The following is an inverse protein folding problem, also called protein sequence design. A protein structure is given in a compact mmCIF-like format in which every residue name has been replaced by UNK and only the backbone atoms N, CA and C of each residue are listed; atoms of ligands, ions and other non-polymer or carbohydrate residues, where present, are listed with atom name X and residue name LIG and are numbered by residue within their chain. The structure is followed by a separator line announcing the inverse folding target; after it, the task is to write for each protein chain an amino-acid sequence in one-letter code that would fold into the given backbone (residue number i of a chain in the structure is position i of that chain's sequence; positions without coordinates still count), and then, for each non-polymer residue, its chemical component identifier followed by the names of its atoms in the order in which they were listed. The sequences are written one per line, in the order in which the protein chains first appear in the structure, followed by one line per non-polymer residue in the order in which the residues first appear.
data_IF_959159405851
#
_entry.id   IF_959159405851
#
_cell.length_a   1.000
_cell.length_b   1.000
_cell.length_c   1.000
_cell.angle_alpha   90.00
_cell.angle_beta   90.00
_cell.angle_gamma   90.00
#
_symmetry.space_group_name_H-M   'P 1'
#
loop_
_entity.id
_entity.type
_entity.pdbx_description
1 polymer ?
#
# COMPACT_ATOMS: atom_id res chain seq x y z
N UNK A 1 -9.32 30.03 8.41
CA UNK A 1 -10.13 29.86 7.47
C UNK A 1 -9.70 27.68 7.65
N UNK A 2 -10.38 27.43 8.52
CA UNK A 2 -10.19 25.71 8.64
C UNK A 2 -11.11 24.93 7.78
N UNK A 3 -11.47 25.19 6.54
CA UNK A 3 -12.43 24.74 5.75
C UNK A 3 -11.94 23.12 4.83
N UNK A 4 -10.71 23.44 4.20
CA UNK A 4 -9.99 22.65 3.81
C UNK A 4 -8.92 21.32 4.57
N UNK A 5 -8.85 21.44 5.65
CA UNK A 5 -8.56 20.44 6.54
C UNK A 5 -9.65 19.20 6.49
N UNK A 6 -10.93 20.43 6.88
CA UNK A 6 -12.05 19.13 7.03
C UNK A 6 -12.66 17.94 6.03
N UNK A 7 -12.19 18.95 5.03
CA UNK A 7 -12.30 18.76 3.89
C UNK A 7 -11.77 17.22 3.21
N UNK A 8 -9.96 17.39 3.46
CA UNK A 8 -9.36 16.66 3.21
C UNK A 8 -9.36 15.48 4.37
N UNK A 9 -9.78 15.97 5.50
CA UNK A 9 -9.93 14.79 6.67
C UNK A 9 -10.98 13.31 6.51
N UNK A 10 -12.49 14.14 5.48
CA UNK A 10 -13.32 13.22 5.45
C UNK A 10 -13.39 12.59 4.00
N UNK A 11 -12.64 12.84 3.11
CA UNK A 11 -12.65 12.20 1.89
C UNK A 11 -12.08 10.47 2.09
N UNK A 12 -11.14 10.46 2.95
CA UNK A 12 -9.30 9.25 2.58
C UNK A 12 -9.77 7.97 3.94
N UNK A 13 -10.56 8.14 4.46
CA UNK A 13 -11.25 7.36 5.80
C UNK A 13 -10.75 8.35 7.01
N UNK A 14 -11.79 9.06 8.01
CA UNK A 14 -11.38 9.60 9.16
C UNK A 14 -10.93 8.72 10.39
N UNK A 15 -9.81 8.07 10.41
CA UNK A 15 -9.17 7.61 11.71
C UNK A 15 -8.66 8.19 12.41
N UNK A 16 -9.00 8.40 14.03
CA UNK A 16 -8.34 9.47 14.43
C UNK A 16 -6.98 10.01 14.81
N UNK A 17 -6.58 8.17 14.50
CA UNK A 17 -5.03 7.85 14.73
C UNK A 17 -4.21 8.99 13.24
N UNK A 18 -5.30 9.10 12.14
CA UNK A 18 -4.71 9.81 11.04
C UNK A 18 -4.42 11.02 11.28
N UNK A 19 -5.54 11.90 11.89
CA UNK A 19 -5.69 12.75 11.78
C UNK A 19 -4.68 13.57 12.86
N UNK A 20 -4.63 12.97 14.10
CA UNK A 20 -3.32 13.36 15.23
C UNK A 20 -2.01 13.39 14.99
N UNK A 21 -2.03 12.19 13.85
CA UNK A 21 -0.47 12.69 13.00
C UNK A 21 -0.19 13.35 11.89
N UNK A 22 -1.53 13.50 11.43
CA UNK A 22 -1.50 14.58 10.22
C UNK A 22 -1.32 16.07 10.83
N UNK A 23 -2.08 16.41 12.40
CA UNK A 23 -1.63 17.70 13.24
C UNK A 23 -0.05 18.17 13.91
N UNK A 24 0.10 16.79 14.30
CA UNK A 24 1.57 16.45 14.82
C UNK A 24 2.17 16.90 13.54
N UNK A 25 2.28 16.08 12.35
CA UNK A 25 3.51 16.54 11.49
C UNK A 25 3.52 17.90 10.85
N UNK A 26 2.44 18.59 10.57
CA UNK A 26 2.25 19.63 9.97
C UNK A 26 2.53 20.81 11.24
N UNK A 27 2.72 20.65 12.26
CA UNK A 27 3.51 21.24 13.89
C UNK A 27 4.74 21.25 13.71
N UNK A 28 5.13 20.19 13.19
CA UNK A 28 6.90 20.25 13.31
C UNK A 28 7.13 20.88 12.29
N UNK A 29 6.44 20.14 11.27
CA UNK A 29 6.71 21.30 9.60
C UNK A 29 7.06 22.68 10.38
N UNK A 30 5.45 23.16 10.77
CA UNK A 30 5.81 24.45 11.03
C UNK A 30 7.00 25.02 11.59
N UNK A 31 7.36 24.27 12.99
CA UNK A 31 8.28 24.99 13.51
C UNK A 31 9.67 24.59 12.99
N UNK A 32 9.99 24.06 12.42
CA UNK A 32 11.33 23.53 11.47
C UNK A 32 11.15 24.70 10.63
N UNK A 33 10.13 25.44 9.99
CA UNK A 33 10.45 26.37 8.84
C UNK A 33 10.50 27.63 9.66
N UNK A 34 10.41 28.10 10.98
CA UNK A 34 10.27 28.89 11.64
C UNK A 34 8.80 29.60 11.60
N UNK A 35 7.67 29.20 11.43
CA UNK A 35 6.25 29.74 10.54
C UNK A 35 5.41 29.84 12.53
N UNK A 36 5.43 30.93 12.83
CA UNK A 36 4.04 30.88 14.09
C UNK A 36 2.75 30.06 14.00
N UNK A 37 2.01 29.78 12.42
CA UNK A 37 0.83 29.42 12.51
C UNK A 37 0.87 27.99 11.45
N UNK A 38 0.22 27.11 11.90
CA UNK A 38 0.50 25.89 10.80
C UNK A 38 -0.64 26.31 9.35
N UNK A 39 0.16 26.24 8.15
CA UNK A 39 -0.34 26.71 6.64
C UNK A 39 -1.11 25.77 5.74
N UNK A 40 -1.49 25.97 4.82
CA UNK A 40 -2.02 24.73 4.47
C UNK A 40 -0.99 24.12 3.29
N UNK A 41 -0.08 24.60 3.32
CA UNK A 41 1.22 23.60 2.69
C UNK A 41 2.02 22.99 3.85
N UNK A 42 2.12 23.45 5.01
CA UNK A 42 2.69 22.20 5.93
C UNK A 42 1.89 20.81 6.26
N UNK A 43 0.07 21.09 6.00
CA UNK A 43 -0.57 20.17 6.41
C UNK A 43 -0.74 19.42 4.97
N UNK A 44 -0.25 19.92 3.60
CA UNK A 44 0.02 19.17 2.43
C UNK A 44 1.15 18.18 2.61
N UNK A 45 2.24 18.93 3.40
CA UNK A 45 3.52 18.15 3.04
C UNK A 45 3.38 17.02 4.58
N UNK A 46 2.66 17.32 5.69
CA UNK A 46 2.33 16.31 6.60
C UNK A 46 1.50 15.13 6.16
N UNK A 47 0.65 15.41 5.00
CA UNK A 47 -0.26 14.21 4.77
C UNK A 47 0.99 13.50 4.29
N UNK A 48 1.74 13.10 3.18
CA UNK A 48 2.54 12.27 2.55
C UNK A 48 3.43 12.02 3.54
N UNK A 49 3.58 12.39 4.99
CA UNK A 49 4.27 12.00 5.60
C UNK A 49 3.77 11.15 6.21
N UNK A 50 2.71 11.14 6.78
CA UNK A 50 1.49 10.37 7.73
C UNK A 50 1.21 9.19 6.64
N UNK A 51 0.75 9.20 5.16
CA UNK A 51 0.88 8.18 4.12
C UNK A 51 2.09 7.48 4.27
N UNK A 52 3.07 7.64 4.59
CA UNK A 52 4.35 6.83 4.53
C UNK A 52 4.47 6.04 5.65
N UNK A 53 4.02 6.73 6.71
CA UNK A 53 4.37 6.27 8.06
C UNK A 53 3.47 5.61 8.38
N UNK A 54 1.82 5.47 8.21
CA UNK A 54 0.94 4.48 8.13
C UNK A 54 1.47 3.37 6.97
N UNK A 55 1.61 3.13 6.25
CA UNK A 55 2.11 2.39 5.44
C UNK A 55 3.33 1.63 5.49
N UNK A 56 4.10 2.26 6.17
CA UNK A 56 5.38 1.61 6.99
C UNK A 56 4.67 0.56 8.62
N UNK A 57 3.83 1.34 9.18
CA UNK A 57 3.47 0.61 10.09
C UNK A 57 2.77 -0.77 10.03
N UNK A 58 1.60 -0.62 8.64
CA UNK A 58 0.50 -1.63 8.16
C UNK A 58 1.77 -2.87 7.61
N UNK A 59 2.84 -2.70 6.63
CA UNK A 59 3.73 -3.24 6.28
C UNK A 59 4.43 -4.65 7.80
N UNK A 60 4.89 -3.57 8.65
CA UNK A 60 5.61 -4.37 9.43
C UNK A 60 4.57 -4.94 10.81
N UNK A 61 3.21 -4.72 10.78
CA UNK A 61 2.25 -5.36 11.61
C UNK A 61 1.98 -6.19 10.34
N UNK A 62 1.62 -6.62 8.92
CA UNK A 62 1.31 -8.01 8.14
C UNK A 62 2.04 -9.09 8.16
N UNK A 63 2.11 -10.07 8.38
CA UNK A 63 2.71 -11.43 8.46
C UNK A 63 3.20 -11.66 6.91
N UNK A 64 4.29 -12.38 7.02
CA UNK A 64 5.48 -12.56 6.07
C UNK A 64 4.92 -12.77 4.58
N UNK A 65 3.86 -14.25 4.83
CA UNK A 65 2.63 -14.16 3.53
C UNK A 65 2.09 -13.32 2.86
N UNK A 66 1.81 -12.31 3.68
CA UNK A 66 0.85 -11.19 3.25
C UNK A 66 1.82 -10.33 2.75
N UNK A 67 2.80 -10.12 2.85
CA UNK A 67 4.45 -9.07 2.82
C UNK A 67 4.68 -9.62 0.64
N UNK A 68 4.69 -10.36 1.09
CA UNK A 68 5.15 -11.40 -0.57
C UNK A 68 4.28 -11.30 -1.21
N UNK A 69 2.88 -11.17 -1.10
CA UNK A 69 1.82 -11.36 -2.06
C UNK A 69 1.66 -10.07 -2.55
N UNK A 70 2.14 -8.87 -1.58
CA UNK A 70 2.13 -7.58 -1.97
C UNK A 70 3.09 -7.11 -2.67
N UNK A 71 4.35 -7.60 -2.64
CA UNK A 71 5.89 -7.76 -3.35
C UNK A 71 5.14 -8.25 -3.99
N UNK A 72 4.29 -9.44 -4.51
CA UNK A 72 4.38 -10.31 -6.04
C UNK A 72 3.85 -9.04 -6.75
N UNK A 73 2.47 -8.23 -6.28
CA UNK A 73 1.66 -7.62 -7.16
C UNK A 73 2.61 -6.28 -7.63
N UNK A 74 3.87 -5.89 -6.67
CA UNK A 74 4.19 -4.83 -6.78
C UNK A 74 5.47 -5.20 -7.71
N UNK A 75 6.02 -6.11 -7.87
CA UNK A 75 6.71 -6.86 -8.99
C UNK A 75 6.17 -7.02 -10.19
N UNK A 76 5.05 -7.51 -10.36
CA UNK A 76 4.17 -7.68 -11.26
C UNK A 76 3.68 -5.87 -12.35
N UNK A 77 3.28 -4.97 -11.38
CA UNK A 77 3.27 -4.05 -11.78
C UNK A 77 3.90 -2.83 -12.56
N UNK A 78 5.34 -3.40 -11.57
CA UNK A 78 6.81 -2.46 -12.17
C UNK A 78 6.99 -3.05 -13.74
N UNK A 79 7.07 -4.42 -14.01
CA UNK A 79 7.24 -4.69 -14.23
C UNK A 79 6.36 -4.54 -16.27
N UNK A 80 5.06 -3.88 -15.79
CA UNK A 80 4.36 -4.23 -16.75
C UNK A 80 3.89 -2.62 -16.92
N UNK A 81 4.01 -1.36 -16.67
CA UNK A 81 3.41 -0.26 -16.74
C UNK A 81 2.45 0.21 -17.11
N UNK A 82 2.40 -0.72 -18.77
CA UNK A 82 1.36 -0.23 -19.12
C UNK A 82 -0.18 -0.32 -18.74
N UNK A 83 -0.17 -1.45 -17.61
CA UNK A 83 -1.00 -2.37 -16.58
C UNK A 83 -1.43 -2.06 -15.37
N UNK A 84 -2.12 -1.31 -15.23
CA UNK A 84 -3.06 -1.44 -14.01
C UNK A 84 -3.53 -2.30 -13.45
N UNK A 85 -4.11 -3.12 -13.42
CA UNK A 85 -5.48 -4.09 -13.33
C UNK A 85 -4.82 -5.52 -13.54
N UNK A 86 -4.75 -6.29 -12.17
CA UNK A 86 -3.83 -8.23 -11.98
C UNK A 86 -4.57 -8.68 -11.72
N UNK A 87 -5.01 -10.08 -12.86
CA UNK A 87 -5.90 -10.75 -11.36
C UNK A 87 -4.97 -11.57 -10.77
N UNK A 88 -6.38 -12.36 -9.62
CA UNK A 88 -5.65 -12.69 -8.69
C UNK A 88 -5.20 -13.93 -8.79
N UNK A 89 -5.13 -14.69 -10.64
CA UNK A 89 -4.44 -15.69 -10.62
C UNK A 89 -2.94 -15.39 -11.21
N UNK A 90 -2.64 -14.12 -12.01
CA UNK A 90 -1.54 -13.77 -12.25
C UNK A 90 -0.66 -12.96 -11.36
N UNK A 91 -1.47 -12.47 -9.74
CA UNK A 91 -0.58 -12.36 -8.38
C UNK A 91 -0.41 -13.38 -8.20
N UNK A 92 -0.96 -14.39 -7.90
CA UNK A 92 -0.88 -15.85 -6.96
C UNK A 92 0.62 -16.57 -7.67
N UNK A 93 0.45 -16.60 -8.67
CA UNK A 93 1.74 -17.28 -9.59
C UNK A 93 3.17 -16.98 -9.07
N UNK A 94 3.67 -14.91 -9.47
CA UNK A 94 4.37 -14.41 -9.01
C UNK A 94 4.36 -15.16 -7.28
N UNK A 95 3.60 -14.66 -6.89
CA UNK A 95 3.64 -14.86 -5.17
C UNK A 95 4.33 -16.33 -5.06
N UNK A 96 3.63 -17.17 -5.63
CA UNK A 96 4.21 -18.48 -5.27
C UNK A 96 5.88 -19.27 -5.93
N UNK A 97 6.36 -17.93 -6.23
CA UNK A 97 7.85 -18.02 -7.11
C UNK A 97 8.43 -16.96 -6.07
N UNK A 98 8.21 -15.83 -5.61
CA UNK A 98 8.47 -15.07 -4.22
C UNK A 98 8.41 -15.88 -2.66
N UNK A 99 7.47 -16.34 -2.66
CA UNK A 99 7.10 -17.38 -1.26
C UNK A 99 8.07 -18.35 -1.31
N UNK A 100 8.42 -19.30 -2.29
CA UNK A 100 9.65 -20.14 -2.22
C UNK A 100 11.38 -19.51 -2.41
N UNK A 101 11.74 -17.97 -3.19
CA UNK A 101 12.41 -17.84 -2.79
C UNK A 101 12.98 -17.11 -1.65
N UNK A 102 11.95 -16.86 -0.28
CA UNK A 102 11.73 -16.70 0.65
C UNK A 102 12.20 -17.35 1.93
N UNK A 103 11.86 -19.10 1.29
CA UNK A 103 11.74 -20.41 1.78
C UNK A 103 10.55 -20.42 2.71
N UNK A 104 9.23 -19.86 2.11
CA UNK A 104 8.51 -19.95 2.92
C UNK A 104 7.30 -20.60 2.19
N UNK A 105 6.57 -21.77 2.43
CA UNK A 105 5.38 -22.55 1.60
C UNK A 105 4.22 -21.94 1.01
N UNK A 106 4.23 -21.50 -0.60
CA UNK A 106 3.49 -20.97 -0.41
C UNK A 106 1.48 -20.98 -0.23
N UNK A 107 1.05 -20.18 0.22
CA UNK A 107 -0.40 -20.35 0.61
C UNK A 107 -0.78 -20.79 -1.05
N UNK A 108 -2.19 -21.87 -0.61
CA UNK A 108 -2.70 -21.93 -2.08
C UNK A 108 -4.02 -20.83 -2.24
N UNK A 109 -4.33 -20.66 -3.85
CA UNK A 109 -5.08 -19.91 -4.20
C UNK A 109 -6.35 -19.05 -3.29
N UNK A 110 -6.98 -19.76 -2.80
CA UNK A 110 -7.71 -19.18 -1.45
C UNK A 110 -7.75 -18.25 -0.62
N UNK A 111 -6.43 -18.51 -0.05
CA UNK A 111 -5.83 -18.03 1.15
C UNK A 111 -4.92 -16.89 0.31
N UNK A 112 -4.73 -17.13 -0.95
CA UNK A 112 -3.68 -15.70 -1.45
C UNK A 112 -4.94 -14.51 -1.79
N UNK A 113 -6.28 -14.89 -2.14
CA UNK A 113 -7.78 -13.90 -2.33
C UNK A 113 -7.59 -13.28 -1.07
N UNK A 114 -8.28 -14.64 0.03
CA UNK A 114 -8.17 -13.93 1.66
C UNK A 114 -7.07 -12.54 1.85
N UNK A 115 -5.89 -12.33 1.72
CA UNK A 115 -4.94 -12.01 1.83
C UNK A 115 -4.86 -10.60 1.07
N UNK A 116 -5.07 -10.71 -0.31
CA UNK A 116 -5.57 -9.51 -0.66
C UNK A 116 -6.82 -8.69 -1.18
N UNK A 117 -7.94 -9.51 -0.32
CA UNK A 117 -8.51 -9.13 0.52
C UNK A 117 -8.28 -8.10 1.35
N UNK A 118 -7.65 -8.62 2.34
CA UNK A 118 -7.17 -7.95 3.80
C UNK A 118 -6.31 -6.51 3.67
N UNK A 119 -5.29 -6.45 2.15
CA UNK A 119 -4.82 -5.65 1.87
C UNK A 119 -5.85 -4.56 1.29
N UNK A 120 -7.03 -4.99 0.41
CA UNK A 120 -7.77 -4.07 0.16
C UNK A 120 -8.88 -3.38 1.14
N UNK A 121 -8.96 -4.08 2.28
CA UNK A 121 -9.73 -3.62 3.65
C UNK A 121 -8.37 -2.60 4.42
N UNK A 122 -7.37 -2.80 4.05
CA UNK A 122 -6.48 -1.71 4.89
C UNK A 122 -5.71 -0.25 4.01
N UNK A 123 -6.63 -0.36 2.59
CA UNK A 123 -6.64 0.96 1.74
C UNK A 123 -5.22 0.47 0.64
N UNK A 124 -4.44 -0.75 0.58
CA UNK A 124 -3.54 -0.52 -0.06
C UNK A 124 -3.43 -1.12 -1.49
N UNK A 125 -4.25 -1.92 -1.48
CA UNK A 125 -5.10 -1.91 -2.76
C UNK A 125 -6.20 -1.86 -2.89
N UNK A 126 -6.67 -1.40 -4.47
CA UNK A 126 -7.98 -1.86 -4.84
C UNK A 126 -8.18 -2.91 -5.55
N UNK A 127 -9.69 -3.37 -5.69
CA UNK A 127 -10.34 -4.33 -6.52
C UNK A 127 -11.41 -4.27 -6.94
N UNK A 128 -11.71 -4.81 -7.99
CA UNK A 128 -12.90 -4.29 -9.74
C UNK A 128 -12.95 -5.97 -9.54
N UNK A 129 -14.28 -6.14 -9.35
CA UNK A 129 -14.78 -7.58 -9.90
C UNK A 129 -14.95 -7.33 -11.23
N UNK A 130 -14.49 -8.06 -12.50
CA UNK A 130 -14.89 -7.78 -14.18
C UNK A 130 -15.98 -9.33 -13.86
N UNK A 131 -16.55 -9.14 -14.43
CA UNK A 131 -17.52 -10.08 -15.28
C UNK A 131 -16.77 -10.03 -17.11
N UNK A 132 -16.63 -10.83 -17.85
CA UNK A 132 -16.29 -11.17 -18.87
C UNK A 132 -16.61 -12.25 -20.05
N UNK A 133 -17.89 -11.96 -19.75
CA UNK A 133 -19.15 -13.08 -20.98
C UNK A 133 -18.54 -14.63 -20.60
N UNK A 134 -17.93 -15.39 -21.30
CA UNK A 134 -17.54 -17.09 -21.73
C UNK A 134 -16.36 -17.16 -20.62
N UNK A 135 -15.73 -16.63 -20.36
CA UNK A 135 -14.36 -15.92 -19.59
C UNK A 135 -14.86 -16.24 -17.94
N UNK A 136 -15.51 -16.04 -17.63
CA UNK A 136 -16.64 -16.09 -16.19
C UNK A 136 -15.95 -14.69 -15.53
N UNK A 137 -16.38 -14.78 -14.37
CA UNK A 137 -16.11 -13.55 -12.65
C UNK A 137 -14.32 -13.80 -12.38
N UNK A 138 -13.92 -12.93 -12.35
CA UNK A 138 -12.78 -12.64 -11.75
C UNK A 138 -12.41 -11.16 -11.22
N UNK A 139 -11.66 -11.41 -10.20
CA UNK A 139 -11.34 -10.35 -9.25
C UNK A 139 -9.92 -9.52 -9.74
N UNK A 140 -9.42 -8.24 -9.96
CA UNK A 140 -8.26 -7.82 -10.50
C UNK A 140 -8.05 -7.01 -9.59
N UNK A 141 -7.15 -6.46 -9.37
CA UNK A 141 -6.38 -5.80 -8.05
C UNK A 141 -5.42 -4.91 -8.53
N UNK A 142 -4.99 -3.53 -7.90
CA UNK A 142 -3.95 -2.55 -8.23
C UNK A 142 -3.70 -2.31 -6.76
N UNK A 143 -2.21 -1.57 -6.96
CA UNK A 143 -1.82 -0.44 -5.92
C UNK A 143 -2.68 0.68 -5.91
N UNK A 144 -3.12 1.34 -5.03
CA UNK A 144 -3.05 2.31 -4.59
C UNK A 144 -2.18 3.78 -4.58
N UNK A 145 -1.11 3.21 -3.80
CA UNK A 145 -0.20 3.72 -3.90
C UNK A 145 1.05 3.82 -4.88
N UNK A 146 1.88 4.56 -5.28
CA UNK A 146 3.29 4.60 -6.39
C UNK A 146 3.90 3.24 -5.83
N UNK A 147 4.45 2.63 -7.15
CA UNK A 147 4.73 1.16 -7.17
C UNK A 147 6.16 1.49 -6.43
N UNK A 148 7.24 2.44 -6.60
CA UNK A 148 8.52 2.61 -5.86
C UNK A 148 8.73 2.99 -4.56
N UNK A 149 7.84 3.87 -4.15
CA UNK A 149 7.10 3.70 -2.93
C UNK A 149 6.80 2.65 -2.02
N UNK A 150 5.53 2.37 -2.91
CA UNK A 150 5.66 0.36 -1.84
C UNK A 150 6.52 -0.16 -1.88
N UNK A 151 7.73 -0.43 -2.88
CA UNK A 151 8.48 -1.37 -3.23
C UNK A 151 9.79 -1.20 -1.71
N UNK A 152 10.01 0.26 -1.93
CA UNK A 152 10.85 1.03 -1.19
C UNK A 152 10.55 0.26 0.70
N UNK A 153 8.98 0.74 0.81
CA UNK A 153 8.80 0.34 2.33
C UNK A 153 8.72 -0.95 2.42
N UNK A 154 8.61 -2.07 1.65
CA UNK A 154 8.25 -3.08 1.60
C UNK A 154 9.91 -4.08 1.84
N UNK A 155 10.56 -3.38 1.17
CA UNK A 155 12.22 -3.67 1.44
C UNK A 155 12.85 -3.31 2.36
N UNK A 156 12.65 -2.18 2.91
CA UNK A 156 13.06 -1.16 4.12
C UNK A 156 12.33 -2.17 5.42
N UNK A 157 11.05 -2.60 5.13
CA UNK A 157 10.44 -3.28 6.52
C UNK A 157 10.63 -4.78 6.73
N UNK A 158 11.39 -5.65 5.67
CA UNK A 158 11.02 -6.75 5.32
C UNK A 158 12.52 -7.30 4.85
N UNK A 159 13.17 -8.01 5.91
CA UNK A 159 14.33 -8.54 6.15
C UNK A 159 14.35 -9.86 5.05
N UNK A 160 13.39 -10.45 4.65
CA UNK A 160 13.45 -11.74 3.71
C UNK A 160 13.65 -10.99 2.44
N UNK A 161 12.83 -10.01 1.95
CA UNK A 161 12.34 -9.66 1.49
C UNK A 161 13.55 -8.60 0.22
N UNK A 162 14.75 -8.05 1.41
CA UNK A 162 15.97 -7.77 0.79
C UNK A 162 16.40 -8.73 -0.23
N UNK A 163 17.11 -9.42 0.57
CA UNK A 163 17.71 -10.53 -0.78
C UNK A 163 16.77 -10.64 -1.93
N UNK A 164 15.76 -10.30 -2.16
CA UNK A 164 15.67 -10.10 -3.96
C UNK A 164 15.74 -9.04 -4.26
N UNK A 165 16.53 -7.62 -3.67
CA UNK A 165 16.20 -6.57 -3.75
C UNK A 165 17.17 -6.11 -5.83
N UNK A 166 17.16 -7.08 -6.53
CA UNK A 166 17.38 -7.23 -7.98
C UNK A 166 17.02 -7.13 -8.59
N UNK A 167 15.72 -7.48 -8.33
CA UNK A 167 14.68 -7.41 -9.40
C UNK A 167 13.80 -5.73 -9.90
#
# INVERSE_FOLDING_TARGET
MILTTAELAAEEHGDARRAVRLFRNAGEIADEEGDEIVTANHVFEADELVEVELFIEMVKGTPLSGKSLLFALTRLDRNNPEKEWFRTSEIHEVYQTVARDVEVEPKGYNRALELLNKHVTTGVLESKKKERGDQGKFRSYSLQGDVESTRTGLINSTPELQTLMGW
#
